data_IF_449721085640
#
_entry.id   IF_449721085640
#
_cell.length_a   1.000
_cell.length_b   1.000
_cell.length_c   1.000
_cell.angle_alpha   90.00
_cell.angle_beta   90.00
_cell.angle_gamma   90.00
#
_symmetry.space_group_name_H-M   'P 1'
#
loop_
_entity.id
_entity.type
_entity.pdbx_description
1 polymer ?
#
# COMPACT_ATOMS: atom_id res chain seq x y z
N UNK A 1 -34.54 -4.87 3.06
CA UNK A 1 -33.71 -5.90 3.04
C UNK A 1 -33.01 -6.47 4.12
N UNK A 2 -32.98 -7.94 4.73
CA UNK A 2 -32.24 -8.14 5.66
C UNK A 2 -30.59 -7.79 4.87
N UNK A 3 -29.51 -7.81 5.91
CA UNK A 3 -28.34 -7.46 5.33
C UNK A 3 -27.72 -8.53 4.80
N UNK A 4 -27.87 -10.12 5.22
CA UNK A 4 -27.28 -11.00 4.53
C UNK A 4 -28.05 -11.18 2.96
N UNK A 5 -29.19 -10.66 2.78
CA UNK A 5 -29.69 -11.32 1.71
C UNK A 5 -29.03 -10.09 0.72
N UNK A 6 -28.83 -8.73 1.07
CA UNK A 6 -28.26 -8.03 0.62
C UNK A 6 -26.86 -8.26 -0.01
N UNK A 7 -26.20 -9.23 1.02
CA UNK A 7 -24.99 -10.02 0.70
C UNK A 7 -24.88 -10.66 -0.41
N UNK A 8 -25.73 -11.57 -0.11
CA UNK A 8 -25.86 -12.53 -1.15
C UNK A 8 -26.11 -11.86 -2.87
N UNK A 9 -27.37 -10.94 -3.23
CA UNK A 9 -27.18 -10.21 -3.73
C UNK A 9 -26.38 -9.40 -4.93
N UNK A 10 -25.33 -8.77 -3.65
CA UNK A 10 -24.35 -8.05 -4.17
C UNK A 10 -23.07 -9.32 -4.91
N UNK A 11 -22.83 -10.64 -4.61
CA UNK A 11 -22.47 -11.76 -4.59
C UNK A 11 -22.52 -11.82 -6.30
N UNK A 12 -23.88 -12.01 -6.65
CA UNK A 12 -24.96 -12.49 -8.00
C UNK A 12 -24.23 -12.38 -9.12
N UNK A 13 -23.50 -11.03 -8.87
CA UNK A 13 -23.14 -10.03 -10.21
C UNK A 13 -21.84 -9.11 -9.67
N UNK A 14 -20.40 -9.56 -10.65
CA UNK A 14 -19.54 -8.72 -9.99
C UNK A 14 -19.53 -7.56 -11.00
N UNK A 15 -20.50 -6.90 -11.94
CA UNK A 15 -20.85 -5.46 -12.67
C UNK A 15 -20.49 -4.39 -11.21
N UNK A 16 -19.82 -3.20 -11.66
CA UNK A 16 -19.75 -2.65 -10.87
C UNK A 16 -21.04 -1.43 -10.57
N UNK A 17 -21.73 -1.47 -11.73
CA UNK A 17 -22.57 -0.64 -11.90
C UNK A 17 -24.19 -0.97 -11.09
N UNK A 18 -24.14 -2.58 -10.92
CA UNK A 18 -25.17 -3.50 -10.32
C UNK A 18 -24.96 -3.11 -8.76
N UNK A 19 -23.38 -3.66 -8.13
CA UNK A 19 -22.88 -3.11 -7.06
C UNK A 19 -23.46 -1.96 -6.64
N UNK A 20 -23.13 -0.65 -7.11
CA UNK A 20 -23.67 0.53 -6.64
C UNK A 20 -25.32 0.42 -6.30
N UNK A 21 -25.85 -0.02 -7.58
CA UNK A 21 -27.48 -0.14 -7.36
C UNK A 21 -27.84 -0.43 -5.96
N UNK A 22 -27.42 -2.10 -6.29
CA UNK A 22 -27.91 -2.54 -4.85
C UNK A 22 -27.39 -1.79 -3.50
N UNK A 23 -26.31 -1.11 -3.29
CA UNK A 23 -25.57 -0.71 -2.38
C UNK A 23 -26.75 0.64 -1.71
N UNK A 24 -27.43 1.79 -2.98
CA UNK A 24 -28.60 2.67 -3.26
C UNK A 24 -29.32 2.35 -2.88
N UNK A 25 -30.16 1.19 -3.04
CA UNK A 25 -31.58 0.87 -2.70
C UNK A 25 -31.67 0.38 -1.08
N UNK A 26 -30.28 -0.07 -0.86
CA UNK A 26 -30.79 -0.42 0.60
C UNK A 26 -29.91 0.68 1.92
N UNK A 27 -28.86 1.37 1.30
CA UNK A 27 -27.79 2.12 2.32
C UNK A 27 -28.80 3.00 3.17
N UNK A 28 -29.85 2.81 3.44
CA UNK A 28 -30.76 3.51 4.32
C UNK A 28 -31.10 3.00 5.86
N UNK A 29 -30.25 1.26 5.61
CA UNK A 29 -30.88 0.39 6.55
C UNK A 29 -29.72 1.02 7.96
N UNK A 30 -29.51 1.45 9.10
CA UNK A 30 -28.64 1.75 9.92
C UNK A 30 -27.47 0.43 10.21
N UNK A 31 -28.75 -0.88 10.19
CA UNK A 31 -27.52 -1.61 10.59
C UNK A 31 -26.92 -2.99 9.88
N UNK A 32 -27.43 -2.08 8.54
CA UNK A 32 -25.99 -2.34 7.45
C UNK A 32 -25.56 -1.39 7.40
N UNK A 33 -25.59 0.00 7.21
CA UNK A 33 -24.66 0.99 7.52
C UNK A 33 -23.24 0.55 8.95
N UNK A 34 -23.85 0.34 9.97
CA UNK A 34 -23.20 0.14 10.67
C UNK A 34 -22.21 -1.26 10.32
N UNK A 35 -23.32 -2.23 9.47
CA UNK A 35 -21.88 -3.28 9.85
C UNK A 35 -21.05 -3.26 8.76
N UNK A 36 -21.06 -2.51 7.61
CA UNK A 36 -20.45 -2.16 6.09
C UNK A 36 -19.26 -1.28 7.03
N UNK A 37 -19.45 -0.26 8.01
CA UNK A 37 -18.04 0.48 8.83
C UNK A 37 -17.65 -0.48 9.51
N UNK A 38 -18.18 -1.14 10.50
CA UNK A 38 -17.24 -2.36 11.08
C UNK A 38 -16.57 -3.16 10.21
N UNK A 39 -17.13 -3.78 9.11
CA UNK A 39 -16.32 -4.37 8.13
C UNK A 39 -15.52 -3.99 7.68
N UNK A 40 -15.98 -2.66 7.10
CA UNK A 40 -15.07 -1.99 5.97
C UNK A 40 -14.09 -0.90 6.26
N UNK A 41 -14.11 -0.25 8.03
CA UNK A 41 -13.19 0.70 8.13
C UNK A 41 -12.10 -0.21 8.81
N UNK A 42 -10.97 0.35 8.07
CA UNK A 42 -9.53 -0.57 8.28
C UNK A 42 -9.39 -0.49 10.03
N UNK A 43 -9.22 0.42 10.49
CA UNK A 43 -8.87 0.77 11.67
C UNK A 43 -9.68 -0.12 12.96
N UNK A 44 -11.09 -0.74 12.74
CA UNK A 44 -12.08 -1.36 13.08
C UNK A 44 -10.93 -2.58 13.49
N UNK A 45 -10.84 -3.59 14.57
CA UNK A 45 -10.11 -4.65 14.73
C UNK A 45 -10.24 -5.59 15.69
N UNK A 46 -11.12 -6.62 15.40
CA UNK A 46 -11.84 -7.61 16.48
C UNK A 46 -10.46 -8.79 17.05
N UNK A 47 -9.71 -8.62 17.06
CA UNK A 47 -8.53 -9.06 17.47
C UNK A 47 -8.60 -10.47 17.52
N UNK A 48 -9.46 -11.33 16.21
CA UNK A 48 -9.70 -12.70 15.91
C UNK A 48 -8.86 -12.87 14.46
N UNK A 49 -8.64 -14.23 14.84
CA UNK A 49 -7.67 -15.05 13.36
C UNK A 49 -8.73 -16.07 12.51
N UNK A 50 -9.34 -16.48 13.41
CA UNK A 50 -9.92 -17.83 13.42
C UNK A 50 -11.72 -17.69 13.38
N UNK A 51 -12.58 -17.18 12.35
CA UNK A 51 -14.06 -17.35 12.71
C UNK A 51 -14.60 -18.66 11.91
N UNK A 52 -15.10 -19.95 12.37
CA UNK A 52 -15.60 -20.86 11.55
C UNK A 52 -17.10 -20.58 10.77
N UNK A 53 -17.09 -21.41 9.66
CA UNK A 53 -18.41 -21.05 9.64
C UNK A 53 -19.41 -22.04 10.73
N UNK A 54 -21.04 -22.13 9.89
CA UNK A 54 -21.96 -22.92 10.77
C UNK A 54 -22.97 -23.43 9.71
N UNK A 55 -23.02 -24.48 10.12
CA UNK A 55 -24.65 -25.18 9.30
C UNK A 55 -25.77 -25.16 9.94
N UNK A 56 -25.33 -25.05 11.25
CA UNK A 56 -26.74 -25.08 12.62
C UNK A 56 -27.64 -23.87 12.39
N UNK A 57 -29.11 -23.73 12.47
CA UNK A 57 -29.58 -22.81 12.69
C UNK A 57 -30.17 -22.64 13.82
N UNK A 58 -29.92 -21.68 14.67
CA UNK A 58 -30.35 -20.78 16.28
C UNK A 58 -31.42 -20.31 15.51
N UNK A 59 -31.93 -19.82 16.37
CA UNK A 59 -33.20 -19.01 16.28
C UNK A 59 -33.56 -17.15 16.14
N UNK A 60 -32.28 -16.80 15.67
CA UNK A 60 -31.82 -15.52 15.08
C UNK A 60 -31.14 -14.56 15.43
N UNK A 61 -29.66 -14.36 15.74
CA UNK A 61 -29.40 -12.90 15.75
C UNK A 61 -29.92 -11.75 15.85
N UNK A 62 -29.67 -11.15 17.00
CA UNK A 62 -30.48 -9.61 16.94
C UNK A 62 -28.93 -8.74 16.39
N UNK A 63 -29.22 -7.42 15.69
CA UNK A 63 -27.87 -6.37 15.47
C UNK A 63 -27.64 -6.09 16.51
N UNK A 64 -28.36 -5.64 17.60
CA UNK A 64 -28.08 -5.17 18.76
C UNK A 64 -26.93 -5.90 19.51
N UNK A 65 -27.54 -7.40 19.85
CA UNK A 65 -26.72 -8.51 20.44
C UNK A 65 -25.07 -8.81 20.12
N UNK A 66 -25.29 -8.59 18.54
CA UNK A 66 -24.06 -9.20 17.84
C UNK A 66 -23.00 -7.61 17.90
N UNK A 67 -23.55 -6.58 18.24
CA UNK A 67 -23.10 -5.03 17.97
C UNK A 67 -22.21 -4.89 19.32
N UNK A 68 -22.94 -5.53 20.69
CA UNK A 68 -22.28 -5.28 22.10
C UNK A 68 -21.48 -6.03 21.93
N UNK A 69 -21.42 -7.48 21.68
CA UNK A 69 -20.19 -8.12 21.28
C UNK A 69 -19.40 -8.24 20.47
N UNK A 70 -19.58 -7.31 19.69
CA UNK A 70 -18.24 -6.74 18.25
C UNK A 70 -17.53 -5.81 19.16
N UNK A 71 -18.39 -4.85 20.06
CA UNK A 71 -17.35 -4.02 20.62
C UNK A 71 -16.52 -4.03 21.64
N UNK A 72 -17.03 -5.17 22.49
CA UNK A 72 -16.29 -5.97 23.49
C UNK A 72 -15.35 -6.84 22.83
N UNK A 73 -14.84 -6.82 21.44
CA UNK A 73 -14.01 -7.14 20.75
C UNK A 73 -12.62 -6.19 20.57
N UNK A 74 -13.66 -5.46 20.09
CA UNK A 74 -12.87 -4.12 19.54
C UNK A 74 -12.14 -3.50 20.34
N UNK A 75 -12.77 -3.06 21.83
CA UNK A 75 -12.55 -2.75 22.88
C UNK A 75 -11.23 -3.39 23.87
N UNK A 76 -11.35 -4.84 22.89
CA UNK A 76 -10.14 -5.97 23.86
C UNK A 76 -10.61 -6.29 25.57
N UNK A 77 -11.70 -6.20 25.31
CA UNK A 77 -12.43 -6.63 26.69
C UNK A 77 -12.46 -7.91 26.80
N UNK A 78 -12.88 -8.50 25.67
CA UNK A 78 -12.42 -9.99 25.43
C UNK A 78 -11.24 -10.38 24.60
N UNK A 79 -10.56 -11.18 25.04
CA UNK A 79 -9.41 -11.48 24.00
C UNK A 79 -8.96 -13.20 24.46
N UNK A 80 -8.21 -13.90 23.47
CA UNK A 80 -7.62 -15.50 23.51
C UNK A 80 -9.32 -15.84 23.50
N UNK A 81 -9.09 -17.18 24.36
CA UNK A 81 -10.34 -18.17 24.67
C UNK A 81 -11.38 -17.11 24.82
N UNK A 82 -11.62 -16.16 25.64
CA UNK A 82 -12.87 -15.65 25.96
C UNK A 82 -13.51 -14.97 24.67
N UNK A 83 -12.65 -14.49 23.52
CA UNK A 83 -13.20 -13.91 22.59
C UNK A 83 -13.58 -14.90 21.56
N UNK A 84 -12.97 -15.73 21.87
CA UNK A 84 -13.83 -17.29 20.84
C UNK A 84 -14.73 -17.82 21.09
N UNK A 85 -15.10 -17.69 22.81
CA UNK A 85 -16.18 -17.96 23.53
C UNK A 85 -17.20 -17.36 22.95
N UNK A 86 -17.33 -16.11 23.02
CA UNK A 86 -18.12 -14.99 22.62
C UNK A 86 -18.67 -15.37 21.19
N UNK A 87 -17.87 -15.86 20.14
CA UNK A 87 -17.96 -15.75 18.60
C UNK A 87 -18.70 -16.72 18.50
N UNK A 88 -18.43 -18.08 19.24
CA UNK A 88 -19.36 -19.45 19.26
C UNK A 88 -20.74 -18.91 19.95
N UNK A 89 -21.02 -18.04 20.71
CA UNK A 89 -22.12 -18.31 21.53
C UNK A 89 -23.25 -17.29 20.07
N UNK A 90 -22.18 -16.36 19.93
CA UNK A 90 -23.26 -15.33 18.88
C UNK A 90 -23.46 -16.61 17.62
N UNK A 91 -22.70 -17.53 17.40
CA UNK A 91 -22.63 -18.34 16.22
C UNK A 91 -23.82 -19.09 16.66
N UNK A 92 -23.82 -19.43 17.74
CA UNK A 92 -25.23 -20.40 18.05
C UNK A 92 -26.03 -20.28 18.25
N UNK A 93 -26.84 -18.77 18.38
CA UNK A 93 -27.96 -17.77 18.04
C UNK A 93 -28.30 -17.70 16.75
N UNK A 94 -27.46 -17.27 15.77
CA UNK A 94 -27.80 -16.76 14.39
C UNK A 94 -28.37 -18.24 13.82
N UNK A 95 -28.81 -18.17 12.41
CA UNK A 95 -28.64 -19.07 11.65
C UNK A 95 -28.02 -18.91 10.88
N UNK A 96 -27.92 -20.36 9.57
CA UNK A 96 -26.45 -20.27 8.87
C UNK A 96 -26.30 -19.05 7.82
N UNK A 97 -27.58 -18.61 7.54
CA UNK A 97 -27.33 -17.64 6.60
C UNK A 97 -27.03 -16.04 7.19
N UNK A 98 -27.85 -15.98 8.17
CA UNK A 98 -27.35 -15.15 9.25
C UNK A 98 -25.80 -14.37 9.38
N UNK A 99 -25.10 -15.64 10.23
CA UNK A 99 -24.08 -15.90 10.70
C UNK A 99 -22.86 -16.21 9.59
N UNK A 100 -22.91 -16.94 7.96
CA UNK A 100 -22.50 -17.56 7.42
C UNK A 100 -21.80 -16.01 6.51
N UNK A 101 -23.40 -15.57 5.86
CA UNK A 101 -23.06 -14.56 4.88
C UNK A 101 -23.32 -12.93 5.46
N UNK A 102 -23.55 -12.37 6.62
CA UNK A 102 -23.34 -11.29 7.56
C UNK A 102 -22.33 -11.28 8.61
N UNK A 103 -22.59 -11.65 9.59
CA UNK A 103 -21.99 -11.06 10.91
C UNK A 103 -20.72 -11.99 11.23
N UNK A 104 -20.25 -13.24 10.87
CA UNK A 104 -18.98 -13.93 10.10
C UNK A 104 -18.44 -12.62 9.02
N UNK A 105 -18.49 -12.43 8.00
CA UNK A 105 -17.80 -11.34 7.41
C UNK A 105 -17.52 -10.63 7.81
N UNK A 106 -18.31 -9.45 8.41
CA UNK A 106 -18.22 -8.72 9.17
C UNK A 106 -16.32 -9.33 10.20
N UNK A 107 -16.37 -10.16 11.01
CA UNK A 107 -15.80 -10.58 11.95
C UNK A 107 -14.68 -10.80 11.08
N UNK A 108 -13.97 -11.36 10.33
CA UNK A 108 -12.97 -11.63 9.37
C UNK A 108 -13.11 -10.55 8.40
N UNK A 109 -13.57 -9.40 8.65
CA UNK A 109 -13.27 -7.97 7.75
C UNK A 109 -12.99 -7.84 6.01
N UNK A 110 -14.22 -9.09 5.46
CA UNK A 110 -14.27 -9.61 4.29
C UNK A 110 -15.58 -9.56 4.05
N UNK A 111 -16.08 -8.58 3.19
CA UNK A 111 -17.58 -9.07 3.09
C UNK A 111 -17.57 -10.12 1.80
N UNK A 112 -16.78 -10.53 0.85
CA UNK A 112 -16.44 -11.46 -0.04
C UNK A 112 -17.36 -11.21 -1.46
N UNK A 113 -17.98 -9.75 -1.79
CA UNK A 113 -19.07 -10.03 -2.36
C UNK A 113 -17.91 -8.57 -3.64
N UNK A 114 -16.61 -8.33 -3.42
CA UNK A 114 -16.11 -7.02 -3.75
C UNK A 114 -16.52 -5.82 -3.80
N UNK A 115 -17.08 -5.92 -2.86
CA UNK A 115 -17.23 -4.34 -2.50
C UNK A 115 -16.25 -3.44 -1.26
N UNK A 116 -15.63 -2.29 -1.86
CA UNK A 116 -15.31 -1.68 -0.86
C UNK A 116 -15.68 -0.11 -0.49
N UNK A 117 -14.78 -0.04 0.75
CA UNK A 117 -15.01 1.59 1.16
C UNK A 117 -15.07 2.43 0.06
N UNK A 118 -14.46 2.43 -0.60
CA UNK A 118 -14.56 3.54 -1.73
C UNK A 118 -15.83 3.19 -2.86
N UNK A 119 -16.34 2.26 -3.14
CA UNK A 119 -17.23 2.01 -3.43
C UNK A 119 -19.01 2.14 -2.72
N UNK A 120 -19.04 2.31 -1.75
CA UNK A 120 -19.87 2.32 -0.70
C UNK A 120 -19.77 4.12 -0.42
N UNK A 121 -18.75 4.37 -0.41
CA UNK A 121 -18.28 6.21 -0.30
C UNK A 121 -19.02 6.68 -1.26
N UNK A 122 -18.57 6.26 -2.78
CA UNK A 122 -19.19 7.15 -4.22
C UNK A 122 -20.68 6.81 -4.16
N UNK A 123 -21.57 5.79 -3.95
CA UNK A 123 -22.94 5.44 -3.63
C UNK A 123 -23.24 6.62 -2.79
N UNK A 124 -22.97 6.47 -1.25
CA UNK A 124 -23.57 7.55 -0.45
C UNK A 124 -23.63 9.38 -0.95
N UNK A 125 -22.14 9.53 -1.36
CA UNK A 125 -21.82 10.78 -2.15
C UNK A 125 -23.10 11.31 -3.58
N UNK A 126 -23.10 10.48 -4.16
CA UNK A 126 -23.93 10.47 -5.41
C UNK A 126 -25.51 10.72 -4.89
N UNK A 127 -25.97 9.74 -3.92
CA UNK A 127 -27.04 10.34 -3.20
C UNK A 127 -27.53 10.74 -2.22
N UNK A 128 -26.12 12.13 -1.89
CA UNK A 128 -26.30 12.65 -0.91
C UNK A 128 -26.64 12.61 0.51
N UNK A 129 -26.01 11.12 0.97
CA UNK A 129 -26.49 10.28 2.09
C UNK A 129 -25.19 10.87 3.06
N UNK A 130 -25.20 11.41 4.42
CA UNK A 130 -23.72 11.89 5.30
C UNK A 130 -22.93 10.85 5.90
N UNK A 131 -23.23 9.07 5.68
CA UNK A 131 -22.72 8.07 6.35
C UNK A 131 -21.55 7.81 5.13
N UNK A 132 -20.42 7.80 5.80
CA UNK A 132 -19.13 7.36 5.46
C UNK A 132 -18.53 6.25 5.91
N UNK A 133 -17.66 5.54 4.92
CA UNK A 133 -16.88 4.37 5.57
C UNK A 133 -15.61 5.34 5.87
N UNK A 134 -14.65 5.29 7.20
CA UNK A 134 -13.59 5.73 7.03
C UNK A 134 -12.57 5.07 5.62
N UNK A 135 -11.55 5.71 5.31
CA UNK A 135 -10.47 5.14 4.14
C UNK A 135 -9.69 5.54 4.68
N UNK A 136 -8.84 3.93 4.60
CA UNK A 136 -7.12 4.59 5.55
C UNK A 136 -6.62 4.89 4.30
N UNK A 137 -5.71 6.11 4.74
CA UNK A 137 -4.50 6.75 4.31
C UNK A 137 -3.55 6.89 4.95
N UNK A 138 -2.42 6.85 4.57
CA UNK A 138 -1.08 7.02 4.90
C UNK A 138 -0.93 8.43 3.81
N UNK A 139 0.54 9.57 4.59
CA UNK A 139 1.47 10.51 3.28
C UNK A 139 1.81 9.35 2.61
N UNK A 140 1.70 9.64 0.78
CA UNK A 140 2.38 9.23 -0.01
C UNK A 140 3.42 10.74 -0.78
N UNK A 141 4.30 10.00 -1.04
CA UNK A 141 5.55 10.63 -2.02
C UNK A 141 5.57 11.44 -3.21
N UNK A 142 5.23 12.71 -3.50
CA UNK A 142 5.45 12.73 -5.13
C UNK A 142 6.96 12.36 -5.23
N UNK A 143 6.98 11.93 -6.96
CA UNK A 143 8.60 12.26 -7.83
C UNK A 143 9.10 13.44 -7.84
N UNK A 144 10.42 13.73 -6.76
CA UNK A 144 10.84 14.98 -7.19
C UNK A 144 11.60 15.20 -8.00
N UNK A 145 11.70 14.50 -8.83
CA UNK A 145 12.72 14.67 -10.50
C UNK A 145 11.42 15.39 -10.96
N UNK A 146 9.83 15.26 -11.07
CA UNK A 146 9.07 16.16 -11.30
C UNK A 146 8.83 17.36 -11.08
N UNK A 147 9.32 17.79 -9.74
CA UNK A 147 8.87 18.94 -8.97
C UNK A 147 10.02 19.53 -8.35
N UNK A 148 11.24 19.64 -9.13
CA UNK A 148 12.21 20.23 -8.66
C UNK A 148 12.00 21.75 -8.04
N UNK A 149 11.62 22.67 -7.93
CA UNK A 149 10.79 23.43 -7.78
C UNK A 149 10.31 23.99 -6.24
N UNK A 150 10.32 21.93 -5.86
CA UNK A 150 9.86 21.79 -4.42
C UNK A 150 10.45 21.71 -3.04
N UNK A 151 12.16 21.46 -4.32
CA UNK A 151 13.21 21.38 -3.52
C UNK A 151 13.89 22.56 -2.95
N UNK A 152 13.76 23.22 -1.69
CA UNK A 152 14.55 24.19 -1.51
C UNK A 152 14.71 24.69 0.04
N UNK A 153 15.29 25.34 0.50
CA UNK A 153 15.15 26.00 2.12
C UNK A 153 15.85 24.45 2.65
N UNK A 154 15.49 24.29 3.54
CA UNK A 154 15.71 23.61 4.72
C UNK A 154 15.27 21.96 4.25
N UNK A 155 15.35 21.14 4.38
CA UNK A 155 15.03 19.65 3.91
C UNK A 155 15.63 18.59 4.77
N UNK A 156 15.21 17.39 4.74
CA UNK A 156 15.95 16.51 5.96
C UNK A 156 15.78 15.43 4.36
N UNK A 157 17.22 14.67 4.26
CA UNK A 157 17.37 13.65 3.43
C UNK A 157 17.94 12.39 4.10
N UNK A 158 16.87 11.69 3.56
CA UNK A 158 16.94 9.91 3.89
C UNK A 158 17.34 9.40 2.96
N UNK A 159 17.80 8.08 3.04
CA UNK A 159 18.12 7.03 2.14
C UNK A 159 16.67 6.08 2.15
N UNK A 160 16.22 6.15 1.04
CA UNK A 160 15.30 5.33 0.68
C UNK A 160 15.50 4.15 0.94
N UNK A 161 14.84 3.32 1.89
CA UNK A 161 14.77 1.49 1.77
C UNK A 161 14.06 1.12 0.84
N UNK A 162 14.53 -0.11 0.21
CA UNK A 162 13.59 -0.89 -0.78
C UNK A 162 13.34 -2.35 0.44
N UNK A 163 11.87 -2.02 1.44
CA UNK A 163 11.43 -2.95 1.71
C UNK A 163 10.15 -2.77 1.76
N UNK A 164 9.08 -3.27 3.34
CA UNK A 164 7.65 -3.51 2.58
C UNK A 164 7.14 -2.19 3.73
N UNK A 165 6.60 -1.24 3.40
CA UNK A 165 6.20 0.48 4.11
C UNK A 165 4.80 -0.70 5.31
N UNK A 166 4.89 -0.24 6.25
CA UNK A 166 4.60 -0.43 7.45
C UNK A 166 4.04 0.77 8.38
N UNK A 167 2.54 0.73 8.16
CA UNK A 167 2.09 1.66 9.28
C UNK A 167 1.88 1.10 10.67
N UNK A 168 2.42 1.34 11.70
CA UNK A 168 2.02 0.67 12.97
C UNK A 168 1.40 1.62 14.30
N UNK A 169 0.47 1.24 14.69
CA UNK A 169 -0.70 2.05 15.16
C UNK A 169 -0.92 1.63 16.69
N UNK A 170 -0.01 1.76 17.49
CA UNK A 170 -0.68 1.34 18.80
C UNK A 170 -1.72 2.29 19.68
N UNK A 171 -2.79 1.15 20.16
CA UNK A 171 -3.55 1.69 20.94
C UNK A 171 -3.49 0.93 22.25
N UNK A 172 -4.05 1.38 23.88
CA UNK A 172 -3.90 0.88 24.84
C UNK A 172 -3.18 0.16 25.19
N UNK A 173 -1.78 -0.08 24.33
CA UNK A 173 -0.47 -0.78 24.86
C UNK A 173 -0.66 -2.46 23.95
N UNK A 174 -1.46 -1.57 23.04
CA UNK A 174 -1.49 -2.77 22.04
C UNK A 174 -0.86 -2.26 20.70
N UNK A 175 -0.64 -2.91 19.35
CA UNK A 175 0.06 -2.62 18.16
C UNK A 175 -0.52 -3.56 17.49
N UNK A 176 -1.12 -2.50 15.93
CA UNK A 176 -0.98 -3.31 15.01
C UNK A 176 -0.41 -2.83 13.77
N UNK A 177 -0.05 -3.73 12.73
CA UNK A 177 0.98 -3.18 11.73
C UNK A 177 -0.30 -3.49 10.39
N UNK A 178 -0.06 -2.00 10.01
CA UNK A 178 -0.85 -2.07 8.97
C UNK A 178 0.01 -1.72 7.54
N UNK A 179 -0.65 -2.66 6.24
CA UNK A 179 0.06 -2.12 5.33
C UNK A 179 -0.32 -0.46 4.43
N UNK A 180 0.62 0.23 3.39
CA UNK A 180 -0.17 1.28 3.18
C UNK A 180 -1.68 1.92 2.80
N UNK A 181 -2.09 0.53 2.29
CA UNK A 181 -3.46 0.64 2.04
C UNK A 181 -4.70 -0.21 2.74
N UNK A 182 -4.03 -0.11 4.60
CA UNK A 182 -4.65 -0.53 5.81
C UNK A 182 -5.20 -2.22 5.90
N UNK A 183 -4.55 -3.03 4.84
CA UNK A 183 -4.69 -4.42 5.32
C UNK A 183 -3.52 -4.25 6.91
N UNK A 184 -4.35 -5.42 7.09
CA UNK A 184 -3.49 -6.14 8.14
C UNK A 184 -2.29 -6.77 8.32
N UNK A 185 -0.86 -6.91 8.84
CA UNK A 185 0.13 -7.40 8.44
C UNK A 185 0.30 -8.38 9.88
N UNK A 186 0.11 -9.75 9.83
CA UNK A 186 0.15 -10.80 10.80
C UNK A 186 2.04 -11.30 11.34
N UNK A 187 2.79 -10.90 9.98
CA UNK A 187 3.65 -11.65 9.40
C UNK A 187 5.20 -11.10 10.22
N UNK A 188 4.91 -10.14 11.27
CA UNK A 188 5.56 -9.59 12.21
C UNK A 188 6.20 -9.48 13.59
N UNK A 189 5.35 -10.56 14.41
CA UNK A 189 4.59 -9.91 16.02
C UNK A 189 5.83 -9.56 16.41
N UNK A 190 6.81 -9.74 16.47
CA UNK A 190 8.05 -9.27 17.46
C UNK A 190 8.00 -8.42 17.11
N UNK A 191 7.86 -7.48 16.16
CA UNK A 191 7.55 -6.13 15.90
C UNK A 191 6.50 -5.65 16.60
N UNK A 192 5.37 -6.12 16.58
CA UNK A 192 4.06 -6.10 17.18
C UNK A 192 4.48 -5.81 19.14
N UNK A 193 4.91 -7.15 19.21
CA UNK A 193 5.39 -7.20 20.91
C UNK A 193 6.14 -6.09 21.22
N UNK A 194 7.29 -5.81 20.51
CA UNK A 194 8.19 -4.61 20.68
C UNK A 194 7.50 -3.29 20.74
N UNK A 195 7.01 -2.63 20.20
CA UNK A 195 5.98 -1.69 19.78
C UNK A 195 5.12 -1.25 21.28
N UNK A 196 4.61 -2.99 21.35
CA UNK A 196 3.39 -2.74 22.56
C UNK A 196 3.48 -2.76 23.62
N UNK A 197 5.28 -3.00 23.89
CA UNK A 197 6.38 -3.62 24.98
C UNK A 197 6.58 -1.57 25.39
N UNK A 198 6.72 -0.81 24.51
CA UNK A 198 7.49 0.43 24.85
C UNK A 198 6.50 0.86 25.22
N UNK A 199 5.27 1.12 25.60
CA UNK A 199 4.54 1.82 26.64
C UNK A 199 3.87 2.93 25.52
N UNK A 200 3.95 2.65 24.15
CA UNK A 200 3.42 3.94 23.19
C UNK A 200 2.30 4.01 23.46
N UNK A 201 1.43 5.33 23.81
CA UNK A 201 -0.26 4.77 23.59
C UNK A 201 -0.88 6.06 22.47
N UNK A 202 -1.70 5.27 21.66
CA UNK A 202 -2.65 6.33 20.92
C UNK A 202 -1.41 6.69 19.87
N UNK A 203 -0.78 6.30 19.22
CA UNK A 203 0.53 6.92 18.58
C UNK A 203 0.69 6.24 17.31
N UNK A 204 1.02 6.53 16.59
CA UNK A 204 1.18 6.01 14.68
C UNK A 204 2.93 6.24 14.39
N UNK A 205 3.61 5.09 13.50
CA UNK A 205 4.87 4.92 13.80
C UNK A 205 4.53 4.24 12.36
N UNK A 206 5.33 5.72 11.42
CA UNK A 206 5.27 4.92 9.91
C UNK A 206 6.99 4.68 9.54
N UNK A 207 7.05 3.37 8.86
CA UNK A 207 7.99 2.88 8.66
C UNK A 207 8.51 1.61 7.72
N UNK A 208 9.50 1.55 7.05
CA UNK A 208 9.99 0.30 6.46
C UNK A 208 10.33 -1.09 6.98
N UNK A 209 9.50 -2.31 7.08
CA UNK A 209 9.90 -3.31 7.57
C UNK A 209 11.11 -3.76 6.58
N UNK A 210 12.51 -3.76 6.99
CA UNK A 210 13.46 -4.75 6.30
C UNK A 210 13.63 -5.88 6.42
N UNK A 211 14.55 -6.68 5.86
CA UNK A 211 15.26 -7.83 6.18
C UNK A 211 16.64 -7.93 5.36
N UNK A 212 17.93 -8.68 5.81
CA UNK A 212 19.28 -9.03 4.82
C UNK A 212 18.45 -9.60 3.75
N UNK A 213 17.35 -10.34 3.33
CA UNK A 213 17.14 -10.20 1.99
C UNK A 213 15.90 -10.15 1.84
N UNK A 214 15.49 -9.40 0.95
CA UNK A 214 14.34 -8.80 0.10
C UNK A 214 13.73 -9.75 -0.28
N UNK A 215 14.09 -10.53 -1.16
CA UNK A 215 13.36 -11.48 -1.50
C UNK A 215 12.64 -12.48 -0.94
N UNK A 216 13.23 -12.78 0.44
CA UNK A 216 13.06 -13.32 0.83
C UNK A 216 11.60 -12.36 1.79
N UNK A 217 11.95 -11.50 2.22
CA UNK A 217 11.40 -10.98 3.12
C UNK A 217 9.61 -10.61 2.31
N UNK A 218 9.83 -10.72 0.95
CA UNK A 218 8.85 -10.61 -0.16
C UNK A 218 8.08 -11.84 0.20
N UNK A 219 8.59 -13.10 -0.20
CA UNK A 219 8.10 -14.03 -0.07
C UNK A 219 7.08 -14.22 1.25
N UNK A 220 7.62 -13.85 2.44
CA UNK A 220 7.35 -14.10 3.82
C UNK A 220 5.97 -13.29 3.48
N UNK A 221 5.93 -11.97 3.31
CA UNK A 221 5.01 -11.49 3.48
C UNK A 221 3.46 -11.87 2.76
N UNK A 222 3.82 -12.23 1.48
CA UNK A 222 2.99 -13.15 1.19
C UNK A 222 2.49 -14.39 1.15
N UNK A 223 2.75 -14.72 2.42
CA UNK A 223 2.44 -16.01 2.88
C UNK A 223 1.27 -15.91 3.90
N UNK A 224 0.02 -16.83 3.77
CA UNK A 224 -0.55 -16.81 4.67
C UNK A 224 -0.34 -17.82 5.75
N UNK A 225 0.56 -18.20 5.94
CA UNK A 225 0.81 -19.11 7.32
C UNK A 225 2.33 -19.01 7.49
N UNK A 226 2.51 -19.18 8.68
CA UNK A 226 3.60 -19.28 10.05
C UNK A 226 5.02 -18.86 9.31
N UNK A 227 5.03 -17.61 8.47
CA UNK A 227 6.26 -17.10 8.38
C UNK A 227 7.22 -16.08 9.36
N UNK A 228 7.66 -16.75 10.39
CA UNK A 228 8.27 -16.11 11.52
C UNK A 228 9.61 -15.59 10.59
N UNK A 229 9.91 -14.41 10.74
CA UNK A 229 10.89 -13.38 10.25
C UNK A 229 11.66 -12.53 11.09
N UNK A 230 12.32 -13.33 12.37
CA UNK A 230 13.25 -13.06 13.89
C UNK A 230 14.06 -12.04 13.19
N UNK A 231 14.56 -12.04 11.65
CA UNK A 231 15.48 -10.90 11.64
C UNK A 231 15.05 -9.83 10.99
N UNK A 232 13.66 -10.22 10.60
CA UNK A 232 13.02 -8.13 10.19
C UNK A 232 12.94 -7.20 11.08
N UNK A 233 14.05 -6.26 10.75
CA UNK A 233 13.60 -4.50 11.35
C UNK A 233 12.58 -3.61 11.17
N UNK A 234 12.22 -2.94 12.15
CA UNK A 234 10.90 -1.67 11.34
C UNK A 234 12.46 -0.16 11.60
N UNK A 235 12.45 0.19 10.20
CA UNK A 235 12.98 1.79 9.86
C UNK A 235 12.08 2.61 9.67
N UNK A 236 12.06 2.95 11.45
CA UNK A 236 11.14 4.20 11.92
C UNK A 236 11.72 5.68 10.35
N UNK A 237 10.75 6.32 10.10
CA UNK A 237 10.68 7.40 9.28
C UNK A 237 10.07 8.56 9.72
N UNK A 238 9.24 8.46 10.30
CA UNK A 238 8.04 9.21 11.30
C UNK A 238 7.14 8.70 12.06
N UNK A 239 6.80 9.88 13.10
CA UNK A 239 5.67 9.44 14.04
C UNK A 239 4.42 10.44 14.12
N UNK A 240 3.56 10.04 14.61
CA UNK A 240 2.86 11.22 14.99
C UNK A 240 1.18 10.43 15.85
N UNK A 241 0.62 11.60 16.34
CA UNK A 241 -0.66 10.91 17.27
C UNK A 241 -1.74 10.09 16.43
N UNK A 242 -2.43 9.28 17.41
CA UNK A 242 -3.15 8.67 16.58
C UNK A 242 -4.55 9.23 16.17
N UNK A 243 -5.07 10.77 17.25
CA UNK A 243 -5.33 11.76 16.90
C UNK A 243 -5.62 12.23 15.46
N UNK A 244 -4.11 13.31 15.10
CA UNK A 244 -3.70 13.62 14.16
C UNK A 244 -3.94 12.97 13.02
N UNK A 245 -3.69 11.54 12.97
CA UNK A 245 -3.55 10.60 11.58
C UNK A 245 -5.31 10.08 11.25
N UNK A 246 -5.95 10.50 12.61
CA UNK A 246 -7.53 10.00 12.05
C UNK A 246 -7.72 11.50 11.32
N UNK A 247 -7.46 12.30 11.79
CA UNK A 247 -7.68 13.72 11.15
C UNK A 247 -6.77 13.99 9.75
N UNK A 248 -6.25 13.04 9.36
CA UNK A 248 -5.86 13.14 7.61
C UNK A 248 -4.37 14.52 8.25
N UNK A 249 -4.09 14.81 9.36
CA UNK A 249 -3.07 15.77 9.07
C UNK A 249 -2.19 15.87 10.38
N UNK A 250 -0.52 16.13 10.36
CA UNK A 250 0.12 16.50 11.66
C UNK A 250 -0.35 17.85 12.23
N UNK A 251 0.08 18.33 13.07
CA UNK A 251 0.13 19.62 13.62
C UNK A 251 1.42 19.77 13.58
N UNK A 252 2.69 19.06 13.50
CA UNK A 252 4.27 19.15 13.96
C UNK A 252 4.85 19.11 12.53
N UNK A 253 5.73 19.80 11.89
CA UNK A 253 6.85 20.09 11.18
C UNK A 253 7.15 18.91 10.69
N UNK A 254 8.17 18.22 9.95
CA UNK A 254 8.86 17.28 9.65
C UNK A 254 9.76 17.48 10.88
N UNK A 255 10.63 18.04 10.93
CA UNK A 255 11.67 18.30 11.91
C UNK A 255 11.46 17.94 13.33
N UNK A 256 10.14 18.33 13.63
CA UNK A 256 9.57 18.25 14.86
C UNK A 256 9.16 16.84 15.37
N UNK A 257 8.51 16.39 14.17
CA UNK A 257 8.65 14.69 13.98
C UNK A 257 9.64 13.85 14.51
N UNK A 258 10.79 14.42 13.51
CA UNK A 258 12.01 13.63 13.64
C UNK A 258 12.45 13.87 14.74
N UNK A 259 12.64 14.90 15.39
CA UNK A 259 13.17 15.09 17.04
C UNK A 259 12.26 14.26 17.87
N UNK A 260 10.95 13.96 17.80
CA UNK A 260 10.33 13.46 18.30
C UNK A 260 10.35 12.33 18.53
N UNK A 261 10.94 11.22 17.23
CA UNK A 261 11.04 9.76 17.37
C UNK A 261 12.57 9.63 17.75
N UNK A 262 13.91 10.89 17.50
CA UNK A 262 14.83 10.70 18.12
C UNK A 262 14.36 10.55 19.85
N UNK A 263 13.84 11.03 20.56
CA UNK A 263 13.68 11.29 22.11
C UNK A 263 12.78 10.19 22.39
N UNK A 264 12.30 9.12 21.45
CA UNK A 264 11.99 7.86 21.81
C UNK A 264 12.90 6.96 21.48
N UNK A 265 13.77 6.93 21.33
CA UNK A 265 15.14 6.30 20.59
C UNK A 265 15.20 5.02 21.86
N UNK A 266 15.37 5.89 22.53
CA UNK A 266 16.11 4.77 23.47
C UNK A 266 15.04 3.67 24.51
N UNK A 267 13.73 4.15 24.05
CA UNK A 267 12.66 3.06 24.54
C UNK A 267 12.23 2.19 23.27
N UNK A 268 12.99 1.90 22.31
CA UNK A 268 12.74 0.88 21.53
C UNK A 268 13.78 -0.15 21.48
N UNK A 269 13.50 -0.93 21.32
CA UNK A 269 14.48 -2.36 21.35
C UNK A 269 15.12 -2.77 20.15
N UNK A 270 15.58 -3.64 19.91
CA UNK A 270 16.81 -3.63 18.64
C UNK A 270 16.10 -3.77 16.79
N UNK A 271 15.14 -4.55 17.52
CA UNK A 271 13.98 -4.76 16.07
C UNK A 271 13.57 -3.29 15.41
N UNK A 272 13.74 -2.18 16.44
CA UNK A 272 12.89 -1.11 15.81
C UNK A 272 14.32 -0.25 15.65
N UNK A 273 14.57 0.33 14.56
CA UNK A 273 15.45 1.47 14.27
C UNK A 273 15.06 2.54 13.67
N UNK A 274 15.57 3.79 13.56
CA UNK A 274 15.30 5.48 13.50
C UNK A 274 15.68 5.50 12.11
N UNK A 275 15.41 5.89 10.87
CA UNK A 275 16.64 6.12 10.06
C UNK A 275 16.85 7.24 10.16
N UNK A 276 17.98 6.93 9.96
CA UNK A 276 18.95 8.68 9.93
C UNK A 276 19.09 9.82 8.51
N UNK A 277 19.05 10.62 8.99
CA UNK A 277 18.91 12.01 7.69
C UNK A 277 19.96 13.40 7.95
N UNK A 278 19.74 13.41 6.66
CA UNK A 278 20.58 15.06 6.70
C UNK A 278 19.75 15.96 6.96
N UNK A 279 20.47 17.20 7.52
CA UNK A 279 19.08 18.74 7.29
C UNK A 279 20.64 19.28 5.89
N UNK A 280 20.06 19.63 5.18
CA UNK A 280 20.62 20.15 4.11
C UNK A 280 19.33 21.60 3.47
N UNK A 281 20.57 22.73 3.22
CA UNK A 281 20.26 23.84 2.93
C UNK A 281 20.20 23.56 1.36
N UNK A 282 19.14 23.15 0.32
CA UNK A 282 18.94 23.75 -1.06
C UNK A 282 18.99 25.28 -1.96
N UNK A 283 18.95 25.83 -0.65
CA UNK A 283 19.02 27.10 -1.92
C UNK A 283 20.52 28.21 -0.70
N UNK A 284 21.55 26.98 -0.46
CA UNK A 284 22.81 27.65 -0.30
C UNK A 284 23.20 26.84 -1.06
N UNK A 285 25.06 27.27 -1.13
CA UNK A 285 25.68 26.81 -2.07
C UNK A 285 26.30 25.09 -2.04
N UNK A 286 26.11 24.50 -1.12
CA UNK A 286 26.42 23.43 -1.03
C UNK A 286 25.38 22.04 -0.91
N UNK A 287 24.17 22.76 -1.01
CA UNK A 287 23.22 21.98 -1.39
C UNK A 287 22.96 20.45 -2.17
N UNK A 288 23.38 21.03 -3.70
CA UNK A 288 23.32 20.25 -4.39
C UNK A 288 24.93 19.13 -4.52
N UNK A 289 25.43 20.01 -4.02
CA UNK A 289 26.70 19.07 -3.66
C UNK A 289 26.68 17.65 -2.54
N UNK A 290 25.92 18.05 -1.60
CA UNK A 290 25.73 17.41 -0.62
C UNK A 290 24.66 16.42 -1.02
N UNK A 291 23.60 16.65 -1.56
CA UNK A 291 22.33 15.73 -2.33
C UNK A 291 23.30 14.45 -3.71
N UNK A 292 24.13 15.30 -4.04
CA UNK A 292 24.66 14.54 -5.14
C UNK A 292 25.83 12.88 -4.24
N UNK A 293 26.45 13.37 -3.44
CA UNK A 293 27.27 12.68 -2.94
C UNK A 293 26.68 11.99 -2.19
N UNK A 294 25.45 12.20 -1.32
CA UNK A 294 24.68 11.20 -0.93
C UNK A 294 23.81 10.59 -1.68
N UNK A 295 23.34 11.17 -2.72
CA UNK A 295 22.84 10.02 -3.81
C UNK A 295 23.47 9.01 -4.51
N UNK A 296 24.27 8.82 -4.41
CA UNK A 296 25.81 8.34 -4.89
C UNK A 296 26.30 7.03 -3.82
N UNK A 297 26.40 7.41 -2.39
CA UNK A 297 26.22 6.88 -1.50
C UNK A 297 25.27 5.57 -1.04
N UNK A 298 24.17 6.13 -2.13
CA UNK A 298 22.64 5.56 -1.27
C UNK A 298 22.47 4.49 -2.43
N UNK A 299 22.59 4.60 -3.75
CA UNK A 299 23.18 3.42 -5.03
C UNK A 299 24.44 2.69 -4.30
N UNK A 300 25.52 2.99 -4.33
CA UNK A 300 26.39 1.79 -3.57
C UNK A 300 26.44 0.98 -2.59
N UNK A 301 25.48 1.29 -1.61
CA UNK A 301 24.65 0.57 -0.57
C UNK A 301 23.50 -0.07 -1.08
N UNK A 302 23.33 -0.10 -2.15
CA UNK A 302 22.02 -0.85 -2.22
C UNK A 302 20.68 -0.31 -2.02
N UNK A 303 20.44 1.06 -2.05
CA UNK A 303 19.29 1.69 -1.48
C UNK A 303 18.40 2.08 -2.63
N UNK A 304 17.13 1.98 -2.77
CA UNK A 304 16.14 2.68 -4.29
C UNK A 304 16.80 3.66 -4.03
N UNK A 305 17.13 5.25 -3.72
CA UNK A 305 17.98 6.35 -3.64
C UNK A 305 17.47 7.23 -2.70
N UNK A 306 17.04 8.57 -2.60
CA UNK A 306 16.79 9.50 -1.75
C UNK A 306 15.32 9.65 -1.45
N UNK A 307 14.85 10.17 0.10
CA UNK A 307 13.80 10.93 0.37
C UNK A 307 14.41 12.18 0.45
N UNK A 308 13.70 13.22 -0.08
CA UNK A 308 13.47 14.78 0.60
C UNK A 308 12.20 15.39 1.18
N UNK A 309 12.43 15.60 2.50
CA UNK A 309 11.25 16.38 3.24
C UNK A 309 11.93 17.43 3.56
N UNK A 310 10.92 18.72 2.93
CA UNK A 310 10.92 19.87 3.35
C UNK A 310 10.91 19.75 5.28
N UNK A 311 11.59 20.80 5.98
CA UNK A 311 11.88 20.76 6.96
C UNK A 311 10.73 21.37 7.96
N UNK A 312 9.80 21.92 7.46
CA UNK A 312 8.52 22.91 7.97
C UNK A 312 7.14 21.96 7.48
N UNK A 313 7.00 21.24 6.71
CA UNK A 313 6.06 20.33 5.89
C UNK A 313 5.71 19.85 7.03
N UNK A 314 4.77 19.44 6.67
CA UNK A 314 3.30 18.85 7.73
C UNK A 314 2.80 17.29 7.00
N UNK A 315 3.17 16.40 7.80
CA UNK A 315 2.53 14.84 7.58
C UNK A 315 1.00 15.08 7.26
N UNK A 316 0.48 14.68 6.01
CA UNK A 316 -0.75 14.53 5.41
C UNK A 316 -1.11 13.09 4.48
N UNK A 317 -2.17 12.73 5.08
CA UNK A 317 -2.75 11.22 4.85
C UNK A 317 -3.13 11.38 3.50
N UNK A 318 -2.63 11.83 2.46
CA UNK A 318 -2.51 11.97 0.83
C UNK A 318 -1.32 11.86 -0.10
N UNK A 319 -1.21 12.15 -0.97
CA UNK A 319 -0.11 12.51 -2.07
C UNK A 319 0.26 13.84 -1.43
N UNK A 320 1.50 13.70 -1.14
CA UNK A 320 2.22 15.69 -0.63
C UNK A 320 3.54 16.09 -1.49
N UNK A 321 3.96 17.11 -1.48
CA UNK A 321 5.26 17.75 -2.17
C UNK A 321 5.69 17.50 -0.46
N UNK A 322 5.53 17.43 0.71
CA UNK A 322 5.87 16.81 1.80
C UNK A 322 7.04 16.00 1.83
N UNK A 323 6.96 14.98 0.96
CA UNK A 323 8.05 13.90 0.50
C UNK A 323 7.96 14.30 -1.10
N UNK A 324 9.22 13.93 -1.19
CA UNK A 324 9.82 13.60 -2.70
C UNK A 324 10.83 12.71 -2.63
N UNK A 325 10.18 11.80 -3.14
CA UNK A 325 11.31 10.94 -3.54
C UNK A 325 12.58 10.90 -4.47
N UNK A 326 13.66 10.55 -4.54
CA UNK A 326 14.65 10.66 -5.85
C UNK A 326 15.07 9.50 -6.19
N UNK A 327 14.75 8.65 -7.09
CA UNK A 327 15.14 7.59 -7.23
C UNK A 327 15.41 7.60 -8.44
N UNK A 328 16.86 7.22 -8.87
CA UNK A 328 17.85 7.31 -9.71
C UNK A 328 16.76 6.34 -10.64
N UNK A 329 17.01 6.52 -12.60
CA UNK A 329 16.59 5.74 -13.19
C UNK A 329 17.52 4.87 -14.12
N UNK A 330 17.79 4.09 -14.83
CA UNK A 330 18.38 3.43 -15.27
C UNK A 330 18.03 3.42 -17.07
N UNK A 331 18.38 4.23 -17.97
CA UNK A 331 17.68 3.97 -19.27
C UNK A 331 18.86 2.63 -20.32
N UNK A 332 18.13 2.04 -20.95
CA UNK A 332 18.61 1.19 -21.65
C UNK A 332 17.84 0.79 -22.75
N UNK A 333 19.30 0.95 -24.50
CA UNK A 333 18.64 0.68 -25.38
C UNK A 333 18.10 -0.80 -26.44
N UNK A 334 17.17 -0.75 -26.46
CA UNK A 334 16.65 -1.90 -27.26
C UNK A 334 15.54 -2.20 -28.32
N UNK A 335 16.47 -3.40 -29.15
CA UNK A 335 15.29 -3.49 -30.42
C UNK A 335 14.33 -3.95 -30.34
N UNK A 336 13.20 -3.65 -30.88
CA UNK A 336 12.04 -4.04 -31.06
C UNK A 336 11.61 -5.16 -31.84
N UNK A 337 11.43 -6.18 -31.29
CA UNK A 337 11.21 -8.01 -32.18
C UNK A 337 9.89 -8.02 -32.16
N UNK A 338 8.47 -7.66 -31.55
CA UNK A 338 7.54 -7.76 -31.01
C UNK A 338 6.79 -7.10 -30.96
N UNK A 339 5.26 -6.39 -31.60
CA UNK A 339 4.34 -5.86 -31.29
C UNK A 339 3.40 -6.44 -30.85
N UNK A 340 2.53 -6.21 -29.63
CA UNK A 340 1.38 -7.09 -28.83
C UNK A 340 0.06 -6.12 -28.64
N UNK A 341 -0.84 -6.20 -28.75
CA UNK A 341 -2.55 -6.01 -28.99
C UNK A 341 -2.03 -6.20 -27.41
N UNK A 342 -3.03 -4.64 -27.00
CA UNK A 342 -3.33 -4.23 -25.65
C UNK A 342 -4.83 -5.45 -25.40
N UNK A 343 -5.17 -5.42 -23.93
CA UNK A 343 -6.21 -6.00 -23.37
C UNK A 343 -7.16 -4.95 -22.86
N UNK A 344 -8.42 -5.01 -22.85
CA UNK A 344 -9.74 -4.82 -22.39
C UNK A 344 -9.77 -3.11 -22.66
N UNK A 345 -9.63 -1.98 -22.20
CA UNK A 345 -9.68 -0.88 -22.82
C UNK A 345 -8.52 -0.84 -24.17
N UNK A 346 -7.93 -1.12 -24.13
CA UNK A 346 -6.70 -1.05 -25.21
C UNK A 346 -7.01 -2.13 -26.48
N UNK A 347 -7.76 -2.97 -26.21
CA UNK A 347 -8.29 -4.03 -27.71
C UNK A 347 -7.90 -2.70 -29.10
N UNK A 348 -7.90 -3.24 -29.92
CA UNK A 348 -7.24 -2.27 -30.74
C UNK A 348 -6.48 -1.20 -30.83
N UNK A 349 -5.10 -1.33 -29.83
CA UNK A 349 -4.30 -0.80 -29.90
C UNK A 349 -3.15 -1.13 -29.31
N UNK A 350 -2.30 -0.58 -29.05
CA UNK A 350 -0.59 -0.92 -28.35
C UNK A 350 -0.95 -1.59 -26.88
N UNK A 351 -0.72 -2.51 -26.40
CA UNK A 351 -0.41 -3.29 -25.20
C UNK A 351 1.33 -3.12 -24.86
N UNK A 352 2.32 -3.63 -25.43
CA UNK A 352 3.46 -3.82 -25.30
C UNK A 352 4.24 -4.10 -26.38
N UNK A 353 5.60 -3.53 -26.19
CA UNK A 353 6.18 -4.16 -27.21
C UNK A 353 7.36 -5.01 -26.20
N UNK A 354 7.54 -6.45 -27.06
CA UNK A 354 8.84 -7.29 -26.89
C UNK A 354 9.60 -6.57 -27.54
N UNK A 355 11.22 -6.69 -26.71
CA UNK A 355 12.60 -5.95 -26.71
C UNK A 355 13.82 -7.12 -26.08
N UNK A 356 14.63 -6.90 -27.20
CA UNK A 356 15.42 -7.74 -27.01
C UNK A 356 17.38 -6.52 -27.49
N UNK A 357 18.28 -7.61 -26.82
CA UNK A 357 19.50 -6.61 -27.37
C UNK A 357 20.40 -6.81 -26.06
N UNK A 358 21.67 -6.32 -26.55
CA UNK A 358 22.83 -6.46 -25.35
C UNK A 358 22.86 -4.47 -24.73
N UNK A 359 22.97 -4.40 -23.93
CA UNK A 359 23.50 -2.88 -23.50
C UNK A 359 24.15 -3.00 -22.27
N UNK A 360 25.48 -2.30 -21.94
CA UNK A 360 26.55 -2.37 -21.11
C UNK A 360 26.91 -3.89 -20.70
N UNK A 361 27.05 -4.66 -21.73
CA UNK A 361 27.53 -6.45 -21.78
C UNK A 361 26.30 -7.27 -20.97
N UNK A 362 25.61 -6.50 -20.86
CA UNK A 362 24.32 -7.65 -20.20
C UNK A 362 23.01 -7.84 -21.23
N UNK A 363 22.45 -9.22 -21.91
CA UNK A 363 21.63 -9.59 -22.46
C UNK A 363 20.02 -9.50 -21.93
N UNK A 364 19.09 -8.42 -22.70
CA UNK A 364 17.99 -8.70 -21.95
C UNK A 364 16.77 -9.32 -23.10
N UNK A 365 15.86 -9.55 -22.72
CA UNK A 365 14.75 -10.02 -22.94
C UNK A 365 13.86 -9.70 -22.37
N UNK A 366 12.72 -8.76 -22.41
CA UNK A 366 11.43 -8.28 -22.04
C UNK A 366 10.49 -7.94 -22.85
N UNK A 367 8.88 -7.61 -22.07
CA UNK A 367 8.22 -6.87 -22.14
C UNK A 367 8.08 -5.94 -22.00
N UNK A 368 7.38 -4.44 -22.79
CA UNK A 368 7.65 -3.05 -22.37
C UNK A 368 6.12 -2.65 -22.60
N UNK A 369 5.39 -2.26 -21.46
CA UNK A 369 3.45 -2.20 -21.90
C UNK A 369 3.60 -1.20 -21.28
N UNK A 370 4.42 -0.13 -20.31
CA UNK A 370 4.30 1.06 -19.31
C UNK A 370 5.00 2.28 -20.19
N UNK A 371 4.52 3.24 -20.05
CA UNK A 371 5.38 4.73 -20.32
C UNK A 371 4.33 5.23 -21.72
N UNK A 372 3.38 4.74 -21.97
CA UNK A 372 2.97 4.74 -23.25
C UNK A 372 1.06 5.48 -22.52
N UNK A 373 0.77 7.06 -23.91
CA UNK A 373 -0.05 7.29 -23.66
C UNK A 373 -1.21 6.79 -24.67
N UNK A 374 -2.58 6.59 -23.89
CA UNK A 374 -3.26 6.64 -24.99
C UNK A 374 -3.15 6.74 -26.66
N UNK A 375 -2.97 8.09 -26.98
CA UNK A 375 -2.34 8.54 -28.04
C UNK A 375 -1.57 7.69 -28.78
N UNK A 376 -0.57 7.56 -28.34
CA UNK A 376 1.13 7.01 -28.70
C UNK A 376 -0.02 5.50 -28.98
N UNK A 377 -0.31 4.70 -27.78
CA UNK A 377 -0.95 3.21 -28.24
C UNK A 377 -2.14 3.40 -29.15
N UNK A 378 -2.58 4.49 -29.47
CA UNK A 378 -3.64 4.19 -31.03
C UNK A 378 -2.54 4.41 -32.25
N UNK A 379 -1.41 5.66 -31.99
CA UNK A 379 -0.39 5.71 -33.50
C UNK A 379 0.30 4.49 -33.62
N UNK A 380 0.94 4.07 -32.53
CA UNK A 380 1.79 2.82 -32.68
C UNK A 380 0.90 1.33 -33.30
N UNK A 381 0.06 1.18 -32.67
CA UNK A 381 -0.62 0.19 -33.40
C UNK A 381 -0.94 0.45 -34.99
N UNK A 382 -1.53 1.64 -35.58
CA UNK A 382 -1.98 1.44 -36.39
C UNK A 382 0.18 1.31 -37.52
N UNK A 383 0.75 2.14 -37.17
CA UNK A 383 2.12 1.57 -38.04
C UNK A 383 3.14 0.30 -37.26
N UNK A 384 2.69 -0.51 -36.77
CA UNK A 384 2.83 -1.82 -36.11
C UNK A 384 4.02 -2.22 -36.77
N UNK A 385 3.60 -3.28 -37.52
CA UNK A 385 4.88 -3.51 -38.49
C UNK A 385 6.19 -2.64 -39.15
N UNK A 386 6.01 -1.40 -39.01
CA UNK A 386 7.38 -0.29 -39.32
C UNK A 386 8.16 -0.50 -37.99
N UNK A 387 7.36 -0.64 -36.82
CA UNK A 387 8.12 -0.66 -35.45
C UNK A 387 9.30 -1.62 -34.81
N UNK A 388 8.83 -2.82 -35.72
CA UNK A 388 9.85 -3.90 -35.50
C UNK A 388 11.25 -4.00 -36.02
N UNK A 389 11.81 -4.05 -35.48
CA UNK A 389 13.07 -3.65 -35.78
C UNK A 389 14.00 -2.79 -35.08
N UNK A 390 13.53 -1.44 -35.05
CA UNK A 390 13.30 -0.61 -34.40
C UNK A 390 13.80 -0.69 -32.74
N UNK A 391 15.44 0.49 -32.75
CA UNK A 391 15.61 0.61 -31.48
C UNK A 391 14.69 1.30 -30.14
N UNK A 392 14.20 1.11 -29.12
CA UNK A 392 13.83 1.93 -28.26
C UNK A 392 14.62 2.47 -27.37
N UNK A 393 14.70 3.72 -26.63
CA UNK A 393 15.39 4.12 -25.15
C UNK A 393 13.89 3.47 -23.90
N UNK A 394 14.20 3.17 -23.33
CA UNK A 394 13.85 2.55 -22.22
C UNK A 394 14.34 2.88 -20.38
N UNK A 395 13.07 3.71 -19.98
CA UNK A 395 13.40 3.76 -18.01
C UNK A 395 13.17 2.57 -17.76
N UNK A 396 13.99 2.65 -16.46
CA UNK A 396 13.71 1.38 -15.58
C UNK A 396 14.23 1.65 -14.00
N UNK A 397 13.65 1.49 -13.07
CA UNK A 397 14.10 1.12 -11.90
C UNK A 397 15.38 0.67 -11.21
N UNK A 398 15.66 -0.28 -12.03
CA UNK A 398 16.98 -1.21 -11.25
C UNK A 398 17.09 -2.43 -12.67
N UNK A 399 18.48 -2.80 -13.28
CA UNK A 399 18.33 -3.87 -13.61
C UNK A 399 17.89 -5.45 -12.89
N UNK A 400 17.55 -6.17 -13.21
CA UNK A 400 17.32 -7.34 -12.63
C UNK A 400 17.61 -8.69 -12.98
N UNK A 401 17.73 -9.79 -12.68
CA UNK A 401 18.55 -11.14 -13.18
C UNK A 401 17.25 -12.43 -12.49
N UNK A 402 16.65 -12.98 -13.68
CA UNK A 402 16.36 -14.14 -12.76
C UNK A 402 17.09 -15.33 -12.12
N UNK A 403 16.56 -15.87 -11.56
CA UNK A 403 17.30 -16.87 -10.40
C UNK A 403 17.37 -17.85 -11.47
N UNK A 404 16.72 -18.28 -12.43
CA UNK A 404 16.91 -19.43 -13.55
C UNK A 404 17.38 -19.36 -14.53
N UNK A 405 17.71 -18.57 -15.12
CA UNK A 405 18.23 -18.01 -16.56
C UNK A 405 19.66 -16.41 -16.35
N UNK A 406 20.17 -16.87 -17.54
CA UNK A 406 21.09 -15.98 -18.14
C UNK A 406 20.85 -14.72 -18.21
N UNK A 407 19.43 -14.96 -18.50
CA UNK A 407 19.23 -13.33 -19.49
C UNK A 407 18.93 -12.24 -17.94
N UNK A 408 18.75 -10.73 -18.10
CA UNK A 408 18.32 -9.54 -17.46
C UNK A 408 17.29 -9.30 -17.90
N UNK A 409 16.79 -8.81 -17.10
CA UNK A 409 15.47 -8.17 -17.38
C UNK A 409 15.81 -6.86 -16.31
N UNK A 410 14.07 -5.83 -16.46
CA UNK A 410 14.59 -4.52 -16.08
C UNK A 410 13.44 -4.30 -14.90
N UNK A 411 13.14 -3.44 -13.74
CA UNK A 411 12.28 -3.34 -13.06
C UNK A 411 11.38 -2.22 -13.40
N UNK A 412 10.52 -2.26 -13.54
CA UNK A 412 8.96 -1.52 -14.11
C UNK A 412 9.90 -0.87 -15.62
N UNK A 413 9.75 -1.42 -16.29
CA UNK A 413 10.50 -1.05 -17.87
C UNK A 413 9.27 -0.05 -18.01
N UNK A 414 9.32 0.78 -18.99
CA UNK A 414 9.13 2.36 -19.65
C UNK A 414 9.65 2.76 -20.54
N UNK A 415 8.75 2.94 -21.68
CA UNK A 415 9.18 3.27 -22.84
C UNK A 415 9.31 4.97 -22.50
N UNK A 416 10.35 5.58 -23.59
CA UNK A 416 10.75 6.66 -23.36
C UNK A 416 10.96 7.06 -24.81
N UNK A 417 11.43 6.78 -25.74
CA UNK A 417 11.30 7.32 -27.14
C UNK A 417 11.84 6.38 -28.11
N UNK A 418 11.81 6.34 -29.34
CA UNK A 418 12.28 5.49 -30.28
C UNK A 418 13.33 6.23 -30.90
N UNK A 419 14.87 5.37 -30.90
CA UNK A 419 16.25 5.76 -31.55
C UNK A 419 16.39 5.43 -32.93
N UNK A 420 15.49 4.85 -33.58
CA UNK A 420 16.05 4.35 -35.23
C UNK A 420 16.30 3.21 -35.27
N UNK A 421 16.62 2.51 -36.35
CA UNK A 421 17.51 1.83 -36.23
C UNK A 421 18.77 1.10 -36.17
N UNK A 422 19.51 1.98 -36.12
CA UNK A 422 20.87 1.94 -36.05
C UNK A 422 21.13 2.98 -34.27
N UNK A 423 22.32 2.37 -33.47
CA UNK A 423 22.53 2.73 -32.69
C UNK A 423 23.35 4.43 -32.55
N UNK A 424 22.89 5.68 -32.29
CA UNK A 424 23.17 6.90 -32.10
C UNK A 424 22.31 7.85 -32.95
N UNK A 425 21.35 7.18 -33.78
CA UNK A 425 20.04 8.30 -34.63
C UNK A 425 19.70 8.43 -33.25
N UNK A 426 19.17 10.16 -33.96
CA UNK A 426 18.26 10.66 -32.84
C UNK A 426 16.81 11.06 -33.90
N UNK A 427 15.92 10.45 -33.68
CA UNK A 427 14.35 10.54 -34.36
C UNK A 427 13.95 11.85 -33.66
#
# INVERSE_FOLDING_TARGET
MKPWKIIQKLESDNSRLFKESVIEENINDLDFQEGLSMCLDALVTFGVKQVPKSDKNGKGLDWSAFKNSALLLIEREKTGHAARDEILALMDKATSEEWNDWYRRILIKDLRCGVSEKTVNNVTKKIDIQFRVPVFACMLSHDGMKHPKKIKGNCLIEYKYDGVRVIAITKKNNTTLYSRNGKIFSNFPHIEEALSKAEFNNMVFDGEVMSDDFQSLMKQVHRKTNAKTEDAYLALFDILPLKEFNDGKSKLTTLERKNHLEKFSKKFPSCIKIVDYTVVDFDGDQGEETYSKMNKEALERGYEGLMIKPENDLYECKRSHAWLKMKPFIEVTLKVTEVHEGTGRHVGKLGAFTVEGNDDGKFFSLNVGSGLTDENREKFWQYKDSLIGQLIEIRADAVTQSMEGENYSLRFPRFKTFRGFEPGEKL
#
